data_IF_929549088220
#
_entry.id   IF_929549088220
#
_cell.length_a   1.000
_cell.length_b   1.000
_cell.length_c   1.000
_cell.angle_alpha   90.00
_cell.angle_beta   90.00
_cell.angle_gamma   90.00
#
_symmetry.space_group_name_H-M   'P 1'
#
loop_
_entity.id
_entity.type
_entity.pdbx_description
1 polymer ?
#
# COMPACT_ATOMS: atom_id res chain seq x y z
N UNK A 1 15.02 3.52 14.92
CA UNK A 1 13.56 3.14 15.19
C UNK A 1 12.72 3.42 13.85
N UNK A 2 12.08 3.05 13.44
CA UNK A 2 10.64 3.75 12.80
C UNK A 2 9.41 3.92 13.37
N UNK A 3 8.72 5.05 13.42
CA UNK A 3 7.36 5.40 14.13
C UNK A 3 6.56 5.95 13.06
N UNK A 4 5.14 5.69 13.23
CA UNK A 4 4.31 6.20 12.69
C UNK A 4 3.89 7.62 13.48
N UNK A 5 4.20 8.80 12.23
CA UNK A 5 3.52 9.71 13.07
C UNK A 5 2.10 10.00 13.39
N UNK A 6 1.15 8.90 12.84
CA UNK A 6 -0.03 9.41 12.97
C UNK A 6 -0.26 8.47 14.41
N UNK A 7 -0.01 7.19 14.86
CA UNK A 7 0.31 6.30 15.99
C UNK A 7 0.76 7.02 17.09
N UNK A 8 1.79 7.73 17.14
CA UNK A 8 1.99 8.86 17.81
C UNK A 8 1.01 9.71 18.38
N UNK A 9 0.38 10.54 17.39
CA UNK A 9 -0.72 11.65 17.75
C UNK A 9 -1.77 10.98 18.97
N UNK A 10 -1.89 9.73 18.48
CA UNK A 10 -2.84 9.07 19.51
C UNK A 10 -2.58 9.27 20.89
N UNK A 11 -1.23 9.72 21.41
CA UNK A 11 -0.75 9.47 22.77
C UNK A 11 -0.09 11.00 22.92
N UNK A 12 0.07 11.75 22.45
CA UNK A 12 0.22 13.43 22.31
C UNK A 12 -0.17 13.94 21.22
N UNK A 13 -0.46 15.37 21.88
CA UNK A 13 -0.77 16.45 20.69
C UNK A 13 0.33 16.69 20.24
N UNK A 14 -0.01 16.88 18.89
CA UNK A 14 1.70 17.30 17.64
C UNK A 14 0.82 18.51 16.92
N UNK A 15 1.13 19.32 17.34
CA UNK A 15 0.48 20.39 16.66
C UNK A 15 1.21 21.34 15.40
N UNK A 16 2.70 20.51 15.32
CA UNK A 16 3.63 21.24 14.42
C UNK A 16 3.83 20.49 13.28
N UNK A 17 4.85 20.56 11.98
CA UNK A 17 5.33 20.06 10.64
C UNK A 17 5.89 18.61 11.33
N UNK A 18 5.96 17.63 10.51
CA UNK A 18 6.87 16.42 10.61
C UNK A 18 8.35 16.82 10.72
N UNK A 19 8.75 18.01 10.39
CA UNK A 19 9.99 18.51 9.87
C UNK A 19 10.12 19.29 11.28
N UNK A 20 9.78 20.50 11.73
CA UNK A 20 9.77 20.76 13.05
C UNK A 20 9.76 19.78 14.04
N UNK A 21 9.18 18.76 14.41
CA UNK A 21 8.68 17.63 15.30
C UNK A 21 10.18 16.79 15.16
N UNK A 22 10.90 16.59 13.62
CA UNK A 22 11.94 15.97 13.98
C UNK A 22 13.24 16.92 14.15
N UNK A 23 13.33 18.17 13.94
CA UNK A 23 14.38 19.59 14.47
C UNK A 23 14.29 19.31 16.35
N UNK A 24 12.97 19.44 16.94
CA UNK A 24 13.19 19.56 18.49
C UNK A 24 13.26 18.28 19.06
N UNK A 25 12.98 16.86 18.32
CA UNK A 25 12.85 16.00 18.81
C UNK A 25 15.15 16.04 18.59
N UNK A 26 15.47 15.74 17.34
CA UNK A 26 17.37 15.80 17.68
C UNK A 26 17.71 17.09 18.36
N UNK A 27 17.08 18.12 18.81
CA UNK A 27 18.01 18.75 19.81
C UNK A 27 17.28 18.46 21.06
N UNK A 28 16.56 17.95 21.16
CA UNK A 28 16.13 17.50 22.79
C UNK A 28 16.98 15.80 22.91
N UNK A 29 17.89 15.47 22.11
CA UNK A 29 19.02 14.56 22.22
C UNK A 29 18.23 12.98 21.18
N UNK A 30 17.02 12.86 20.59
CA UNK A 30 16.30 11.84 20.00
C UNK A 30 17.09 12.15 18.51
N UNK A 31 18.09 11.90 18.21
CA UNK A 31 18.54 11.95 16.51
C UNK A 31 17.43 11.99 15.57
N UNK A 32 16.62 11.90 14.84
CA UNK A 32 15.86 11.61 13.50
C UNK A 32 16.67 11.78 12.06
N UNK A 33 16.91 10.56 11.84
CA UNK A 33 17.21 10.09 10.36
C UNK A 33 17.15 10.64 8.73
N UNK A 34 15.29 10.22 9.05
CA UNK A 34 14.98 10.70 7.92
C UNK A 34 13.30 10.56 8.69
N UNK A 35 12.47 11.26 7.40
CA UNK A 35 11.10 11.40 7.28
C UNK A 35 10.94 11.17 5.90
N UNK A 36 9.66 9.95 6.16
CA UNK A 36 9.45 9.15 5.30
C UNK A 36 7.30 9.52 5.04
N UNK A 37 6.82 10.20 3.74
CA UNK A 37 5.87 9.92 3.50
C UNK A 37 5.37 8.97 2.42
N UNK A 38 4.30 7.70 3.28
CA UNK A 38 3.16 7.05 2.59
C UNK A 38 2.53 7.20 2.40
N UNK A 39 2.45 6.50 0.63
CA UNK A 39 1.59 6.78 -0.77
C UNK A 39 1.73 7.68 -0.98
N UNK A 40 2.96 8.63 -1.48
CA UNK A 40 3.28 9.96 -2.06
C UNK A 40 3.18 9.04 -3.63
N UNK A 41 2.83 9.62 -4.56
CA UNK A 41 2.71 9.00 -6.07
C UNK A 41 1.94 7.74 -6.32
N UNK A 42 0.55 7.57 -5.46
CA UNK A 42 0.03 6.39 -5.71
C UNK A 42 -1.62 6.92 -5.92
N UNK A 43 -1.89 6.80 -7.52
CA UNK A 43 -3.06 6.80 -7.97
C UNK A 43 -4.34 6.22 -8.13
N UNK A 44 -5.30 5.74 -7.81
CA UNK A 44 -6.53 5.05 -8.09
C UNK A 44 -6.05 3.74 -7.94
N UNK A 45 -5.78 3.66 -6.80
CA UNK A 45 -5.84 2.04 -5.61
C UNK A 45 -6.85 1.72 -4.97
N UNK A 46 -7.58 0.86 -4.89
CA UNK A 46 -8.98 0.61 -4.34
C UNK A 46 -8.60 -0.97 -3.52
N UNK A 47 -9.27 -1.44 -2.48
CA UNK A 47 -9.57 -2.76 -2.14
C UNK A 47 -10.62 -3.69 -3.24
N UNK A 48 -9.78 -4.78 -3.25
CA UNK A 48 -10.68 -5.62 -4.17
C UNK A 48 -10.51 -7.00 -3.59
N UNK A 49 -11.56 -7.77 -4.21
CA UNK A 49 -11.60 -9.07 -3.52
C UNK A 49 -11.25 -10.29 -4.67
N UNK A 50 -10.03 -10.88 -4.53
CA UNK A 50 -10.28 -11.88 -5.54
C UNK A 50 -11.20 -12.70 -5.45
N UNK A 51 -12.49 -13.21 -6.19
CA UNK A 51 -13.21 -14.42 -6.73
C UNK A 51 -13.16 -15.17 -7.21
N UNK A 52 -11.79 -15.55 -7.96
CA UNK A 52 -11.14 -16.71 -8.11
C UNK A 52 -10.28 -16.96 -8.86
N UNK A 53 -9.21 -17.89 -8.77
CA UNK A 53 -7.69 -18.36 -9.22
C UNK A 53 -7.52 -19.22 -10.20
N UNK A 54 -7.11 -19.28 -11.23
CA UNK A 54 -6.57 -20.75 -11.87
C UNK A 54 -5.54 -20.52 -12.89
N UNK A 55 -4.80 -21.29 -12.56
CA UNK A 55 -3.31 -22.04 -12.79
C UNK A 55 -3.27 -20.94 -14.63
N UNK A 56 -2.22 -20.52 -14.99
CA UNK A 56 -2.17 -19.68 -16.27
C UNK A 56 -1.90 -20.72 -17.22
N UNK A 57 -2.69 -21.32 -18.15
CA UNK A 57 -2.73 -22.65 -19.19
C UNK A 57 -1.00 -22.92 -20.02
N UNK A 58 -0.30 -21.15 -19.99
CA UNK A 58 0.78 -20.63 -20.88
C UNK A 58 2.19 -20.45 -19.72
N UNK A 59 1.70 -20.46 -18.62
CA UNK A 59 2.54 -20.07 -17.99
C UNK A 59 3.04 -20.68 -16.16
N UNK A 60 3.99 -20.97 -15.57
CA UNK A 60 3.84 -22.23 -14.69
C UNK A 60 3.94 -21.03 -13.24
N UNK A 61 4.03 -20.03 -13.58
CA UNK A 61 4.56 -18.72 -12.32
C UNK A 61 3.46 -18.15 -11.95
N UNK A 62 2.42 -18.03 -12.97
CA UNK A 62 1.09 -17.14 -12.81
C UNK A 62 0.15 -17.86 -13.00
N UNK A 63 -0.89 -17.13 -12.14
CA UNK A 63 -2.52 -16.90 -12.41
C UNK A 63 -3.57 -16.30 -12.87
N UNK A 64 -4.21 -16.67 -13.23
CA UNK A 64 -5.45 -15.66 -14.09
C UNK A 64 -6.46 -15.34 -12.99
N UNK A 65 -6.87 -15.16 -12.21
CA UNK A 65 -7.22 -14.03 -11.46
C UNK A 65 -8.45 -13.24 -11.97
N UNK A 66 -9.99 -13.52 -11.18
CA UNK A 66 -11.23 -12.94 -11.22
C UNK A 66 -10.86 -11.94 -9.93
N UNK A 67 -11.62 -10.68 -10.41
CA UNK A 67 -11.09 -9.72 -8.85
C UNK A 67 -12.37 -8.83 -9.36
N UNK A 68 -12.68 -8.27 -8.36
CA UNK A 68 -13.82 -7.11 -7.74
C UNK A 68 -13.44 -6.02 -7.21
N UNK A 69 -14.03 -5.10 -7.40
CA UNK A 69 -13.45 -3.89 -6.40
C UNK A 69 -15.05 -3.51 -5.83
N UNK A 70 -16.14 -4.39 -6.16
CA UNK A 70 -17.36 -3.94 -6.02
C UNK A 70 -18.40 -3.29 -6.78
N UNK A 71 -17.67 -3.18 -7.76
CA UNK A 71 -18.15 -2.23 -8.82
C UNK A 71 -18.87 -2.63 -10.09
N UNK A 72 -17.18 -3.25 -10.39
CA UNK A 72 -16.77 -3.90 -11.46
C UNK A 72 -16.02 -5.26 -11.37
N UNK A 73 -16.18 -6.23 -12.42
CA UNK A 73 -14.68 -7.41 -12.45
C UNK A 73 -13.48 -6.66 -13.31
N UNK A 74 -12.35 -8.06 -12.97
CA UNK A 74 -11.48 -7.42 -13.54
C UNK A 74 -10.59 -8.57 -13.54
N UNK A 75 -10.38 -9.23 -14.87
CA UNK A 75 -9.09 -10.27 -15.09
C UNK A 75 -8.01 -9.87 -15.06
N UNK A 76 -7.19 -10.09 -14.09
CA UNK A 76 -5.74 -9.80 -13.82
C UNK A 76 -4.87 -11.02 -13.68
N UNK A 77 -3.71 -11.16 -13.99
CA UNK A 77 -2.60 -12.06 -14.50
C UNK A 77 -1.55 -11.28 -13.34
N UNK A 78 -1.52 -12.79 -12.37
CA UNK A 78 -0.72 -12.36 -10.69
C UNK A 78 0.01 -13.57 -11.02
N UNK A 79 1.63 -12.97 -10.48
CA UNK A 79 2.53 -13.75 -10.46
C UNK A 79 2.44 -13.96 -8.82
N UNK A 80 2.02 -13.39 -7.80
CA UNK A 80 2.19 -13.75 -6.72
C UNK A 80 1.89 -14.97 -6.08
N UNK A 81 2.91 -15.22 -4.84
CA UNK A 81 2.59 -16.79 -4.41
C UNK A 81 1.05 -17.24 -3.62
N UNK A 82 0.65 -16.08 -3.10
CA UNK A 82 0.19 -15.99 -1.66
C UNK A 82 -1.53 -15.80 -2.51
N UNK A 83 -1.41 -15.83 -3.52
CA UNK A 83 -3.17 -14.99 -4.06
C UNK A 83 -3.86 -16.34 -4.18
N UNK A 84 -5.16 -16.16 -4.01
CA UNK A 84 -5.92 -16.88 -3.42
C UNK A 84 -7.57 -16.10 -3.32
N UNK A 85 -8.45 -17.45 -3.91
CA UNK A 85 -10.07 -16.39 -3.67
C UNK A 85 -10.12 -16.16 -2.19
N UNK A 86 -11.47 -15.66 -2.16
CA UNK A 86 -11.85 -14.91 -1.13
C UNK A 86 -10.93 -13.63 -0.07
N UNK A 87 -9.75 -13.19 -0.44
CA UNK A 87 -8.73 -12.68 -0.34
C UNK A 87 -9.20 -10.95 -0.68
N UNK A 88 -9.23 -9.95 -0.37
CA UNK A 88 -8.80 -8.64 -0.02
C UNK A 88 -7.65 -8.20 -0.31
N UNK A 89 -7.44 -7.35 -1.45
CA UNK A 89 -6.12 -7.07 -1.65
C UNK A 89 -6.48 -5.52 -2.62
N UNK A 90 -5.13 -4.97 -2.64
CA UNK A 90 -5.18 -3.62 -3.27
C UNK A 90 -4.78 -3.59 -4.87
N UNK A 91 -5.91 -3.58 -5.53
CA UNK A 91 -6.53 -3.71 -7.00
C UNK A 91 -6.18 -1.87 -7.85
N UNK A 92 -4.56 -2.24 -8.31
CA UNK A 92 -4.50 -1.24 -9.22
C UNK A 92 -5.46 -1.00 -10.80
N UNK A 93 -6.34 -0.12 -11.12
CA UNK A 93 -7.16 -0.59 -12.10
C UNK A 93 -6.68 0.26 -13.34
N UNK A 94 -6.72 -0.31 -14.43
CA UNK A 94 -6.24 0.58 -15.86
C UNK A 94 -6.15 2.24 -15.57
N UNK A 95 -5.13 2.63 -15.78
CA UNK A 95 -4.99 4.22 -15.62
C UNK A 95 -4.20 4.89 -13.65
N UNK A 96 -4.49 3.76 -13.11
CA UNK A 96 -3.66 3.74 -11.66
C UNK A 96 -1.85 4.03 -12.20
N UNK A 97 -2.15 5.14 -11.41
CA UNK A 97 -0.43 5.59 -11.33
C UNK A 97 0.32 5.04 -9.94
N UNK A 98 1.20 4.73 -10.01
CA UNK A 98 2.11 3.97 -9.17
C UNK A 98 3.63 4.35 -9.24
N UNK A 99 4.42 4.51 -7.61
CA UNK A 99 5.76 5.16 -7.35
C UNK A 99 6.29 4.34 -8.50
N UNK A 100 7.37 5.14 -9.51
CA UNK A 100 8.51 4.43 -10.45
C UNK A 100 7.82 4.39 -11.99
N UNK A 101 6.58 4.43 -12.11
CA UNK A 101 5.37 4.24 -12.99
C UNK A 101 5.09 2.64 -13.21
#
# INVERSE_FOLDING_TARGET
>A
MRLSLNWLREFVDITVSPEELAHRLTMAGFEVEGIHRMGEGIGDVVVAEILSVRRHPNADKLSLCEVSDGSARFAVVCGAPNVRAGAKAPLARPGASLPGG
#
